data_IF_170631662136
#
_entry.id   IF_170631662136
#
_cell.length_a   1.000
_cell.length_b   1.000
_cell.length_c   1.000
_cell.angle_alpha   90.00
_cell.angle_beta   90.00
_cell.angle_gamma   90.00
#
_symmetry.space_group_name_H-M   'P 1'
#
loop_
_entity.id
_entity.type
_entity.pdbx_description
1 polymer ?
#
# COMPACT_ATOMS: atom_id res chain seq x y z
N UNK A 1 -12.46 -6.88 -19.20
CA UNK A 1 -12.02 -8.27 -18.82
C UNK A 1 -12.74 -8.51 -17.35
N UNK A 2 -13.76 -9.76 -17.27
CA UNK A 2 -13.65 -10.17 -15.80
C UNK A 2 -12.37 -10.99 -15.57
N UNK A 3 -11.81 -11.35 -14.42
CA UNK A 3 -10.62 -11.95 -13.96
C UNK A 3 -11.38 -13.42 -13.29
N UNK A 4 -11.01 -14.35 -14.12
CA UNK A 4 -11.42 -15.71 -13.97
C UNK A 4 -11.39 -16.04 -12.19
N UNK A 5 -12.36 -16.75 -11.22
CA UNK A 5 -11.54 -17.07 -10.03
C UNK A 5 -10.33 -18.16 -10.21
N UNK A 6 -9.83 -17.90 -9.14
CA UNK A 6 -8.31 -19.33 -9.00
C UNK A 6 -8.41 -19.57 -7.93
N UNK A 7 -8.66 -21.11 -7.81
CA UNK A 7 -8.26 -21.65 -7.08
C UNK A 7 -6.66 -22.09 -6.02
N UNK A 8 -6.52 -21.17 -4.95
CA UNK A 8 -5.18 -21.11 -4.15
C UNK A 8 -5.05 -21.98 -3.22
N UNK A 9 -6.28 -23.14 -2.92
CA UNK A 9 -5.95 -23.56 -1.61
C UNK A 9 -4.67 -24.90 -1.91
N UNK A 10 -3.98 -25.15 -2.86
CA UNK A 10 -2.69 -24.83 -3.13
C UNK A 10 -1.36 -24.35 -2.76
N UNK A 11 -1.51 -23.43 -3.04
CA UNK A 11 -0.71 -22.57 -2.94
C UNK A 11 0.12 -22.75 -1.30
N UNK A 12 1.04 -22.45 -1.18
CA UNK A 12 1.82 -22.75 0.00
C UNK A 12 2.48 -21.35 0.78
N UNK A 13 2.83 -20.38 -0.23
CA UNK A 13 3.19 -18.96 0.16
C UNK A 13 2.42 -18.19 0.07
N UNK A 14 1.70 -17.38 1.01
CA UNK A 14 0.99 -16.06 0.59
C UNK A 14 2.01 -15.01 1.12
N UNK A 15 1.73 -13.67 0.34
CA UNK A 15 3.04 -12.47 0.59
C UNK A 15 1.74 -11.73 1.81
N UNK A 16 2.48 -10.87 2.69
CA UNK A 16 1.98 -10.85 3.95
C UNK A 16 1.27 -11.78 4.88
N UNK A 17 2.25 -13.19 5.30
CA UNK A 17 1.75 -13.95 6.24
C UNK A 17 3.09 -14.53 6.25
N UNK A 18 3.51 -14.76 7.87
CA UNK A 18 4.54 -15.23 8.29
C UNK A 18 5.11 -16.57 7.55
N UNK A 19 6.37 -16.85 7.59
CA UNK A 19 6.97 -18.01 6.78
C UNK A 19 6.91 -17.98 5.30
N UNK A 20 6.39 -17.03 4.57
CA UNK A 20 6.43 -16.84 3.05
C UNK A 20 7.97 -16.66 2.29
N UNK A 21 8.24 -17.40 1.56
CA UNK A 21 9.64 -17.44 0.93
C UNK A 21 9.85 -15.99 0.66
N UNK A 22 9.30 -15.21 0.60
CA UNK A 22 9.75 -13.18 0.55
C UNK A 22 10.58 -13.21 2.03
N UNK A 23 10.10 -14.19 3.11
CA UNK A 23 11.23 -13.65 4.40
C UNK A 23 13.04 -14.25 3.91
N UNK A 24 12.93 -14.68 2.87
CA UNK A 24 14.31 -15.10 2.48
C UNK A 24 15.01 -13.36 2.48
N UNK A 25 14.50 -13.01 1.13
CA UNK A 25 14.59 -11.67 0.83
C UNK A 25 14.83 -11.05 1.60
N UNK A 26 14.08 -10.95 2.62
CA UNK A 26 14.12 -10.24 3.88
C UNK A 26 15.43 -10.37 4.90
N UNK A 27 15.39 -11.71 5.13
CA UNK A 27 16.34 -11.81 5.67
C UNK A 27 17.86 -11.32 5.15
N UNK A 28 17.95 -11.71 3.92
CA UNK A 28 18.84 -11.47 2.92
C UNK A 28 19.21 -9.85 3.28
N UNK A 29 18.51 -8.74 2.78
CA UNK A 29 18.17 -7.62 3.29
C UNK A 29 18.53 -7.34 4.59
N UNK A 30 18.35 -8.08 5.68
CA UNK A 30 18.58 -7.29 6.89
C UNK A 30 20.39 -7.65 7.15
N UNK A 31 20.51 -9.21 6.80
CA UNK A 31 22.15 -8.95 7.12
C UNK A 31 23.05 -8.06 6.29
N UNK A 32 22.83 -7.90 4.89
CA UNK A 32 23.41 -6.78 4.39
C UNK A 32 23.40 -4.98 5.28
N UNK A 33 22.16 -4.54 5.67
CA UNK A 33 21.99 -3.50 6.61
C UNK A 33 23.03 -4.09 7.86
N UNK A 34 23.00 -5.18 8.39
CA UNK A 34 24.00 -4.89 9.57
C UNK A 34 25.45 -5.39 9.20
N UNK A 35 25.33 -4.92 7.88
CA UNK A 35 27.27 -5.08 7.79
C UNK A 35 27.92 -3.86 8.38
N UNK A 36 29.28 -4.18 8.50
CA UNK A 36 30.25 -2.89 9.11
C UNK A 36 30.28 -1.55 8.09
N UNK A 37 30.08 -0.24 8.01
CA UNK A 37 29.45 0.40 7.23
C UNK A 37 31.20 0.43 6.40
N UNK A 38 32.28 0.20 7.11
CA UNK A 38 33.34 0.34 6.07
C UNK A 38 33.83 -1.27 5.41
N UNK A 39 33.39 -2.34 5.62
CA UNK A 39 33.30 -3.43 4.75
C UNK A 39 32.10 -3.56 3.56
N UNK A 40 31.36 -2.51 4.20
CA UNK A 40 30.49 -1.58 3.17
C UNK A 40 30.34 -1.11 1.70
N UNK A 41 31.16 -0.35 2.67
CA UNK A 41 31.77 0.77 1.20
C UNK A 41 33.05 -0.21 0.58
N UNK A 42 33.66 -0.65 0.77
CA UNK A 42 34.81 -1.77 0.40
C UNK A 42 33.86 -2.60 -0.99
N UNK A 43 32.94 -3.16 -0.45
CA UNK A 43 31.97 -3.58 -1.31
C UNK A 43 31.28 -3.50 -2.53
N UNK A 44 31.10 -2.11 -2.26
CA UNK A 44 30.57 -1.05 -2.85
C UNK A 44 31.59 -0.71 -4.23
N UNK A 45 32.94 -0.68 -3.74
CA UNK A 45 33.48 -0.15 -4.86
C UNK A 45 34.34 -1.74 -5.51
N UNK A 46 33.69 -3.14 -5.58
CA UNK A 46 34.35 -3.50 -6.23
C UNK A 46 33.60 -4.00 -8.14
N UNK A 47 32.55 -3.12 -7.85
CA UNK A 47 31.87 -3.20 -9.06
C UNK A 47 32.46 -1.94 -10.20
N UNK A 48 33.18 -0.54 -8.94
CA UNK A 48 33.86 0.25 -10.03
C UNK A 48 35.29 -0.18 -10.15
N UNK A 49 35.72 -0.73 -9.13
CA UNK A 49 37.22 -1.61 -9.96
C UNK A 49 37.28 -2.62 -11.11
N UNK A 50 35.98 -2.84 -11.15
CA UNK A 50 35.72 -4.02 -12.17
C UNK A 50 35.59 -2.94 -13.73
N UNK A 51 34.78 -1.98 -13.60
CA UNK A 51 34.58 -0.76 -14.89
C UNK A 51 36.07 -0.48 -14.66
N UNK A 52 36.70 0.21 -13.99
CA UNK A 52 38.63 0.77 -14.34
C UNK A 52 39.59 -0.46 -14.81
N UNK A 53 39.35 -1.63 -14.79
CA UNK A 53 39.93 -2.87 -15.51
C UNK A 53 39.09 -2.57 -16.70
N UNK A 54 37.66 -2.99 -17.26
CA UNK A 54 37.27 -3.24 -18.28
C UNK A 54 37.45 -2.04 -19.57
N UNK A 55 37.48 -0.41 -18.61
CA UNK A 55 37.83 0.43 -19.33
C UNK A 55 38.93 0.90 -19.57
N UNK A 56 40.35 0.10 -18.95
CA UNK A 56 41.35 0.22 -18.77
C UNK A 56 42.09 1.83 -18.48
N UNK A 57 41.28 2.28 -17.63
CA UNK A 57 41.19 3.90 -17.42
C UNK A 57 40.23 3.85 -15.79
N UNK A 58 41.58 4.60 -14.96
CA UNK A 58 40.54 4.87 -13.88
C UNK A 58 39.26 5.90 -13.33
N UNK A 59 39.24 6.42 -14.67
CA UNK A 59 38.24 7.59 -14.12
C UNK A 59 36.77 6.73 -14.62
N UNK A 60 36.55 5.92 -15.51
CA UNK A 60 35.10 5.60 -15.35
C UNK A 60 35.19 4.72 -14.03
N UNK A 61 35.97 4.24 -13.46
CA UNK A 61 35.85 2.93 -12.14
C UNK A 61 35.32 4.47 -10.81
N UNK A 62 36.50 5.42 -11.04
CA UNK A 62 36.14 6.21 -9.84
C UNK A 62 34.49 6.95 -9.81
N UNK A 63 34.30 7.25 -11.12
CA UNK A 63 32.78 8.06 -11.49
C UNK A 63 32.08 7.44 -10.86
N UNK A 64 31.98 6.10 -10.90
CA UNK A 64 31.28 4.98 -10.57
C UNK A 64 31.16 4.43 -9.10
N UNK A 65 32.31 4.65 -8.62
CA UNK A 65 32.33 4.97 -6.92
C UNK A 65 32.11 5.72 -6.25
N UNK A 66 32.29 6.58 -6.87
CA UNK A 66 31.33 8.00 -6.46
C UNK A 66 29.89 8.20 -6.18
N UNK A 67 28.94 7.56 -7.27
CA UNK A 67 27.95 7.43 -7.36
C UNK A 67 27.30 6.37 -6.71
N UNK A 68 27.77 4.93 -6.19
CA UNK A 68 27.25 4.34 -4.95
C UNK A 68 27.82 4.93 -4.17
N UNK A 69 28.81 5.04 -3.89
CA UNK A 69 28.95 6.15 -2.54
C UNK A 69 28.05 7.29 -2.09
N UNK A 70 27.28 8.18 -3.12
CA UNK A 70 26.51 9.25 -3.36
C UNK A 70 25.30 8.52 -2.84
N UNK A 71 24.92 7.44 -3.58
CA UNK A 71 23.09 6.62 -3.46
C UNK A 71 23.40 6.41 -1.68
N UNK A 72 24.15 5.48 -1.13
CA UNK A 72 24.32 5.21 0.27
C UNK A 72 24.60 6.50 1.11
N UNK A 73 24.85 7.38 0.76
CA UNK A 73 24.75 8.38 1.56
C UNK A 73 23.49 9.26 1.49
N UNK A 74 22.91 9.67 0.07
CA UNK A 74 21.44 10.20 0.28
C UNK A 74 20.69 9.15 0.54
N UNK A 75 20.36 7.36 0.65
CA UNK A 75 19.41 6.74 1.32
C UNK A 75 19.55 6.84 3.20
N UNK A 76 21.09 7.04 3.53
CA UNK A 76 21.12 7.17 5.08
C UNK A 76 21.57 8.47 5.86
N UNK A 77 20.93 9.90 4.55
CA UNK A 77 20.11 10.84 5.16
C UNK A 77 18.53 10.72 5.78
N UNK A 78 17.98 9.82 5.11
CA UNK A 78 16.73 9.50 5.14
C UNK A 78 16.29 10.38 6.23
N UNK A 79 16.52 9.65 7.57
CA UNK A 79 16.21 9.82 8.63
C UNK A 79 16.24 11.36 9.30
N UNK A 80 17.54 11.93 8.79
CA UNK A 80 17.69 12.98 9.25
C UNK A 80 16.85 13.99 9.01
N UNK A 81 16.47 14.01 8.07
CA UNK A 81 15.55 14.95 7.14
C UNK A 81 13.62 14.80 7.67
N UNK A 82 13.75 13.62 8.61
CA UNK A 82 12.38 13.34 9.16
C UNK A 82 11.79 12.91 7.35
N UNK A 83 12.27 12.03 6.19
CA UNK A 83 11.86 11.62 5.08
C UNK A 83 11.13 9.84 5.57
N UNK A 84 12.30 8.99 5.91
CA UNK A 84 11.96 7.77 6.41
C UNK A 84 13.18 7.44 6.83
N UNK A 85 12.45 6.06 7.82
CA UNK A 85 12.98 5.35 8.91
C UNK A 85 13.76 4.04 8.09
N UNK A 86 13.66 3.81 6.76
CA UNK A 86 14.09 2.01 6.14
C UNK A 86 15.77 2.21 6.30
N UNK A 87 15.97 1.01 5.92
CA UNK A 87 17.51 0.89 5.48
C UNK A 87 17.97 1.21 4.64
N UNK A 88 19.43 1.67 4.38
CA UNK A 88 19.72 2.37 3.40
C UNK A 88 21.12 1.40 2.85
N UNK A 89 21.61 0.31 3.22
CA UNK A 89 22.28 -0.09 2.79
C UNK A 89 21.62 -1.28 1.38
N UNK A 90 20.58 -2.02 1.29
CA UNK A 90 19.70 -3.24 0.36
C UNK A 90 20.20 -2.50 -0.49
N UNK A 91 18.98 -1.37 -0.38
CA UNK A 91 18.69 -0.54 -1.59
C UNK A 91 19.69 -0.02 -2.66
N UNK A 92 21.16 0.28 -1.74
CA UNK A 92 21.69 1.12 -2.30
C UNK A 92 22.84 -0.33 -2.99
N UNK A 93 22.77 -1.53 -2.38
CA UNK A 93 23.07 -2.61 -3.16
C UNK A 93 22.19 -2.80 -4.61
N UNK A 94 21.31 -2.58 -4.43
CA UNK A 94 20.06 -2.96 -6.12
C UNK A 94 20.86 -1.59 -6.57
N UNK A 95 21.22 -0.37 -6.12
CA UNK A 95 21.14 0.67 -7.41
C UNK A 95 22.37 0.84 -7.16
N UNK A 96 23.79 0.20 -7.06
CA UNK A 96 24.67 -0.39 -7.43
C UNK A 96 25.02 -1.49 -8.93
N UNK A 97 24.02 -2.13 -8.60
CA UNK A 97 24.12 -3.32 -9.84
C UNK A 97 23.23 -2.73 -10.97
N UNK A 98 22.10 -1.86 -10.34
CA UNK A 98 21.55 -0.66 -11.50
C UNK A 98 22.49 0.07 -12.66
N UNK A 99 23.27 0.49 -11.65
CA UNK A 99 24.25 1.60 -12.06
C UNK A 99 25.57 0.69 -13.11
N UNK A 100 25.55 -0.48 -12.72
CA UNK A 100 26.90 -1.14 -13.45
C UNK A 100 26.54 -1.10 -14.65
N UNK A 101 25.54 -1.09 -15.72
CA UNK A 101 25.26 -1.21 -16.70
C UNK A 101 25.73 -0.07 -17.56
N UNK A 102 25.28 1.15 -17.15
CA UNK A 102 25.42 2.39 -18.01
C UNK A 102 26.74 2.61 -17.80
N UNK A 103 27.50 2.38 -16.60
CA UNK A 103 28.93 2.15 -17.04
C UNK A 103 29.62 1.33 -17.55
N UNK A 104 29.17 0.94 -18.61
CA UNK A 104 29.69 -0.32 -19.62
C UNK A 104 29.87 0.78 -20.98
N UNK A 105 29.05 2.27 -20.72
CA UNK A 105 28.60 2.78 -22.28
C UNK A 105 30.43 3.60 -22.04
N UNK A 106 30.35 4.33 -23.57
CA UNK A 106 31.56 5.01 -23.52
C UNK A 106 31.17 6.29 -22.67
N UNK A 107 32.17 7.17 -21.98
CA UNK A 107 32.55 7.75 -21.02
C UNK A 107 31.53 8.86 -21.03
N UNK A 108 31.10 9.48 -22.29
CA UNK A 108 30.07 10.64 -22.17
C UNK A 108 28.42 10.13 -21.42
N UNK A 109 28.12 9.23 -22.70
CA UNK A 109 26.55 8.33 -22.22
C UNK A 109 26.91 7.88 -20.79
N UNK A 110 27.91 7.29 -20.38
CA UNK A 110 27.88 6.46 -19.08
C UNK A 110 27.37 8.05 -17.67
N UNK A 111 28.31 8.81 -17.85
CA UNK A 111 28.10 9.95 -17.08
C UNK A 111 26.86 10.97 -17.33
N UNK A 112 26.08 11.03 -18.86
CA UNK A 112 24.95 11.51 -18.48
C UNK A 112 23.45 10.19 -17.73
N UNK A 113 23.84 9.16 -18.31
CA UNK A 113 23.10 8.16 -17.86
C UNK A 113 23.19 8.20 -16.40
N UNK A 114 24.51 8.47 -15.20
CA UNK A 114 24.40 7.99 -14.14
C UNK A 114 24.26 9.16 -13.40
N UNK A 115 24.04 10.34 -14.30
CA UNK A 115 23.50 11.44 -13.66
C UNK A 115 21.67 11.70 -13.51
N UNK A 116 21.22 11.34 -14.80
CA UNK A 116 20.00 10.94 -15.05
C UNK A 116 19.43 10.00 -13.61
N UNK A 117 20.45 8.88 -13.41
CA UNK A 117 20.27 7.43 -12.58
C UNK A 117 20.27 8.08 -11.17
N UNK A 118 20.68 9.20 -11.07
CA UNK A 118 20.85 10.34 -9.27
C UNK A 118 19.90 10.74 -9.54
N UNK A 119 19.26 11.54 -10.60
CA UNK A 119 18.21 12.45 -10.25
C UNK A 119 16.79 11.38 -9.99
N UNK A 120 16.87 10.17 -10.38
CA UNK A 120 15.61 9.30 -10.48
C UNK A 120 15.77 8.83 -9.23
N UNK A 121 17.24 8.31 -8.40
CA UNK A 121 16.98 7.84 -6.94
C UNK A 121 16.64 9.35 -6.07
N UNK A 122 16.83 10.20 -6.15
CA UNK A 122 15.89 11.50 -5.15
C UNK A 122 15.10 11.37 -5.64
N UNK A 123 14.30 11.46 -6.82
CA UNK A 123 13.05 11.65 -6.82
C UNK A 123 12.10 10.28 -6.27
N UNK A 124 12.52 9.04 -6.62
CA UNK A 124 11.75 7.88 -6.15
C UNK A 124 12.40 7.68 -4.49
N UNK A 125 13.02 7.91 -4.19
CA UNK A 125 13.82 7.98 -2.43
C UNK A 125 13.10 9.61 -1.56
N UNK A 126 13.34 10.79 -2.15
CA UNK A 126 13.01 12.19 -1.32
C UNK A 126 11.71 12.71 -1.90
N UNK A 127 11.24 12.51 -2.86
CA UNK A 127 10.39 13.24 -3.72
C UNK A 127 8.56 12.57 -3.31
N UNK A 128 8.92 11.42 -4.55
CA UNK A 128 7.30 10.83 -4.43
C UNK A 128 7.04 10.18 -3.45
N UNK A 129 7.65 9.51 -2.22
CA UNK A 129 7.03 8.89 -1.17
C UNK A 129 6.59 9.80 -0.02
N UNK A 130 6.43 10.97 -0.26
CA UNK A 130 6.11 12.35 0.80
C UNK A 130 5.12 12.82 0.03
N UNK A 131 4.81 12.66 -1.81
CA UNK A 131 3.96 13.02 -2.41
C UNK A 131 2.38 12.61 -2.29
N UNK A 132 2.04 12.56 -0.78
CA UNK A 132 0.44 12.24 -0.58
C UNK A 132 -0.53 13.10 -1.40
N UNK A 133 -1.44 11.90 -2.76
CA UNK A 133 -2.21 12.90 -3.27
C UNK A 133 -3.82 12.43 -3.13
N UNK A 134 -4.63 13.08 -3.34
CA UNK A 134 -6.27 12.91 -2.93
C UNK A 134 -6.50 12.70 -4.34
N UNK A 135 -6.97 11.56 -4.59
CA UNK A 135 -7.63 10.73 -5.55
C UNK A 135 -8.80 10.74 -5.39
N UNK A 136 -10.41 11.65 -6.75
CA UNK A 136 -11.34 11.41 -6.72
C UNK A 136 -11.79 10.08 -7.12
N UNK A 137 -13.11 9.54 -6.67
CA UNK A 137 -13.93 8.80 -7.52
C UNK A 137 -15.35 8.57 -7.34
N UNK A 138 -15.83 8.32 -8.28
CA UNK A 138 -17.31 8.66 -8.31
C UNK A 138 -17.80 7.09 -9.07
N UNK A 139 -19.21 6.72 -7.97
CA UNK A 139 -19.92 5.68 -8.24
C UNK A 139 -21.03 5.68 -8.29
N UNK A 140 -22.11 5.21 -9.15
CA UNK A 140 -23.92 5.38 -9.33
C UNK A 140 -24.31 3.97 -9.70
N UNK A 141 -24.91 3.98 -8.68
CA UNK A 141 -25.49 2.55 -8.54
C UNK A 141 -27.15 3.20 -8.26
N UNK A 142 -28.10 2.35 -8.75
CA UNK A 142 -29.69 2.49 -8.37
C UNK A 142 -30.30 1.62 -6.84
N UNK A 143 -28.84 1.14 -6.42
CA UNK A 143 -29.10 0.52 -5.00
C UNK A 143 -28.75 1.62 -3.67
N UNK A 144 -28.46 2.69 -4.59
CA UNK A 144 -27.95 4.00 -3.70
C UNK A 144 -29.10 4.97 -3.49
N UNK A 145 -29.52 5.42 -3.10
CA UNK A 145 -30.58 6.22 -2.47
C UNK A 145 -30.73 7.69 -3.34
N UNK A 146 -31.64 7.78 -3.76
CA UNK A 146 -31.16 9.51 -4.13
C UNK A 146 -31.08 10.64 -3.71
N UNK A 147 -29.98 11.72 -3.73
CA UNK A 147 -30.39 12.38 -3.60
C UNK A 147 -28.52 13.14 -3.08
N UNK A 148 -28.14 13.89 -1.97
CA UNK A 148 -27.05 14.18 -1.67
C UNK A 148 -25.88 12.86 -1.75
N UNK A 149 -24.72 12.90 -2.53
CA UNK A 149 -23.90 11.89 -2.72
C UNK A 149 -22.79 11.39 -1.38
N UNK A 150 -23.28 10.07 -0.74
CA UNK A 150 -22.45 9.81 0.01
C UNK A 150 -21.20 10.19 -0.24
N UNK A 151 -20.17 10.28 1.10
CA UNK A 151 -18.92 11.05 0.55
C UNK A 151 -17.49 10.23 1.49
N UNK A 152 -17.45 8.94 1.07
CA UNK A 152 -16.53 8.17 1.32
C UNK A 152 -14.83 8.22 1.41
N UNK A 153 -14.26 8.38 2.65
CA UNK A 153 -12.88 8.88 2.50
C UNK A 153 -12.48 7.29 2.64
N UNK A 154 -11.63 6.91 2.11
CA UNK A 154 -10.68 5.34 1.81
C UNK A 154 -9.74 6.21 2.00
N UNK A 155 -9.24 5.40 2.87
CA UNK A 155 -7.77 5.30 3.69
C UNK A 155 -7.46 3.49 3.94
N UNK A 156 -6.06 3.43 3.40
CA UNK A 156 -5.23 2.27 3.27
C UNK A 156 -3.74 2.02 4.03
N UNK A 157 -3.07 1.34 4.46
CA UNK A 157 -1.74 0.76 4.64
C UNK A 157 -0.92 2.02 4.82
N UNK A 158 -1.51 2.57 6.30
CA UNK A 158 -0.64 3.74 6.64
C UNK A 158 0.51 3.50 7.27
N UNK A 159 1.24 2.14 7.78
CA UNK A 159 2.66 1.82 7.98
C UNK A 159 3.13 3.03 8.66
N UNK A 160 2.92 3.31 10.19
CA UNK A 160 3.24 4.83 10.69
C UNK A 160 4.73 3.42 11.26
N UNK A 161 5.87 4.71 10.89
CA UNK A 161 7.31 4.33 11.03
C UNK A 161 7.54 5.16 12.45
N UNK A 162 8.59 4.74 12.93
CA UNK A 162 8.77 5.76 14.63
C UNK A 162 8.87 7.00 14.99
N UNK A 163 8.56 8.39 13.67
CA UNK A 163 8.12 9.58 13.94
C UNK A 163 7.37 9.78 12.45
N UNK A 164 6.48 10.65 12.57
CA UNK A 164 5.87 11.30 11.29
C UNK A 164 7.03 11.74 10.68
N UNK A 165 6.43 11.98 9.63
CA UNK A 165 7.21 12.37 8.21
C UNK A 165 5.76 13.44 7.63
N UNK A 166 6.81 14.13 6.49
CA UNK A 166 5.71 14.92 5.70
C UNK A 166 4.84 14.58 5.65
N UNK A 167 4.89 13.08 5.10
CA UNK A 167 3.66 12.43 4.61
C UNK A 167 2.72 12.65 5.32
N UNK A 168 2.51 11.78 6.76
CA UNK A 168 1.79 11.76 7.61
C UNK A 168 1.19 13.21 7.66
N UNK A 169 2.05 14.06 8.29
CA UNK A 169 1.76 15.71 8.25
C UNK A 169 0.80 16.26 7.31
N UNK A 170 1.04 15.85 5.79
CA UNK A 170 0.24 16.54 4.99
C UNK A 170 -1.14 15.42 4.61
N UNK A 171 -1.19 14.13 5.27
CA UNK A 171 -2.54 13.59 5.81
C UNK A 171 -3.47 14.24 6.50
N UNK A 172 -2.61 14.70 7.48
CA UNK A 172 -3.19 15.56 8.61
C UNK A 172 -4.20 17.05 8.28
N UNK A 173 -3.20 17.23 7.69
CA UNK A 173 -3.70 18.95 6.71
C UNK A 173 -4.81 18.73 5.55
N UNK A 174 -4.95 17.40 5.21
CA UNK A 174 -6.00 17.22 4.25
C UNK A 174 -7.07 16.57 4.66
N UNK A 175 -7.00 16.05 5.87
CA UNK A 175 -7.92 15.54 7.09
C UNK A 175 -8.66 16.56 7.46
N UNK A 176 -8.15 18.37 7.74
CA UNK A 176 -8.84 19.40 8.12
C UNK A 176 -9.47 19.90 7.08
N UNK A 177 -9.09 19.63 5.96
CA UNK A 177 -10.14 19.94 4.68
C UNK A 177 -11.19 19.23 4.25
N UNK A 178 -10.92 18.25 4.22
CA UNK A 178 -11.91 16.99 3.82
C UNK A 178 -13.41 17.24 4.52
N UNK A 179 -14.21 17.04 4.36
CA UNK A 179 -15.32 16.71 5.22
C UNK A 179 -16.24 15.14 4.66
N UNK A 180 -15.19 14.04 4.91
CA UNK A 180 -16.12 13.09 4.13
C UNK A 180 -17.64 12.50 5.61
N UNK A 181 -18.52 11.74 4.92
CA UNK A 181 -19.61 11.30 5.61
C UNK A 181 -19.22 9.82 6.54
N UNK A 182 -18.43 9.28 5.85
CA UNK A 182 -17.66 8.31 6.41
C UNK A 182 -16.46 8.01 6.43
N UNK A 183 -15.25 7.67 6.74
CA UNK A 183 -14.34 6.81 6.62
C UNK A 183 -13.80 5.81 6.86
N UNK A 184 -13.15 4.71 5.75
CA UNK A 184 -13.00 3.70 5.90
C UNK A 184 -11.61 2.97 5.32
N UNK A 185 -10.42 2.38 6.50
CA UNK A 185 -9.71 2.14 6.97
C UNK A 185 -9.32 0.55 6.41
N UNK A 186 -8.88 0.49 5.59
CA UNK A 186 -8.04 -1.17 5.10
C UNK A 186 -7.28 -1.85 5.75
N UNK A 187 -6.76 -1.29 6.89
CA UNK A 187 -5.58 -2.07 7.48
C UNK A 187 -3.97 -1.49 7.00
N UNK A 188 -2.99 -2.60 7.77
CA UNK A 188 -1.80 -2.21 7.86
C UNK A 188 -1.16 -0.85 8.50
N UNK A 189 -1.74 -1.16 9.56
CA UNK A 189 -1.64 0.26 10.82
C UNK A 189 0.20 0.81 10.94
N UNK A 190 0.50 -0.39 11.41
CA UNK A 190 2.27 -0.41 11.73
C UNK A 190 3.28 -0.55 10.48
N UNK A 191 4.33 0.20 10.41
CA UNK A 191 5.28 -0.70 9.83
C UNK A 191 5.99 -1.90 10.20
N UNK A 192 6.19 -2.75 9.17
CA UNK A 192 6.62 -4.19 9.70
C UNK A 192 7.93 -3.89 10.47
N UNK A 193 8.66 -3.33 10.13
CA UNK A 193 9.95 -3.03 10.83
C UNK A 193 9.89 -2.15 12.40
N UNK A 194 8.47 -2.16 12.79
CA UNK A 194 8.50 -1.84 13.72
C UNK A 194 7.21 -2.00 14.66
N UNK A 195 6.76 -3.21 14.86
CA UNK A 195 5.69 -3.16 15.38
C UNK A 195 5.58 -3.33 16.53
N UNK A 196 6.81 -3.84 17.30
CA UNK A 196 7.13 -3.59 18.79
C UNK A 196 7.89 -2.39 19.13
N UNK A 197 7.58 -1.46 18.55
CA UNK A 197 8.20 -0.07 19.04
C UNK A 197 7.34 1.02 19.37
N UNK A 198 7.45 1.46 21.06
CA UNK A 198 6.34 2.24 21.42
C UNK A 198 6.52 3.60 20.49
N UNK A 199 7.21 4.18 20.20
CA UNK A 199 7.39 5.86 19.12
C UNK A 199 6.63 5.08 17.83
N UNK A 200 6.89 3.86 17.11
CA UNK A 200 5.54 3.91 15.94
C UNK A 200 4.00 3.18 16.58
N UNK A 201 3.90 2.82 17.48
CA UNK A 201 2.67 3.02 18.14
C UNK A 201 2.11 4.53 18.35
N UNK A 202 3.09 5.40 19.14
CA UNK A 202 2.89 6.42 18.86
C UNK A 202 2.13 7.39 18.17
N UNK A 203 3.37 7.27 17.01
CA UNK A 203 3.06 8.19 15.62
C UNK A 203 1.83 7.56 15.03
N UNK A 204 1.47 6.17 15.13
CA UNK A 204 0.31 5.69 14.57
C UNK A 204 -1.10 6.34 14.82
N UNK A 205 -1.19 6.67 16.36
CA UNK A 205 -2.25 6.64 16.93
C UNK A 205 -2.73 7.96 16.99
N UNK A 206 -1.13 8.68 17.15
CA UNK A 206 -1.17 10.03 17.21
C UNK A 206 -1.65 10.57 14.93
N UNK A 207 -2.17 9.64 14.38
CA UNK A 207 -2.69 10.24 12.99
C UNK A 207 -4.28 9.90 13.21
N UNK A 208 -4.40 8.62 13.82
CA UNK A 208 -5.95 7.62 13.76
C UNK A 208 -6.49 8.26 15.04
N UNK A 209 -6.78 9.11 15.95
CA UNK A 209 -7.09 10.24 16.55
C UNK A 209 -7.76 11.15 16.23
N UNK A 210 -6.84 11.47 14.84
CA UNK A 210 -7.24 13.02 13.96
C UNK A 210 -8.82 12.12 12.64
N UNK A 211 -9.03 11.33 12.98
CA UNK A 211 -9.80 10.57 12.30
C UNK A 211 -11.36 10.96 12.36
N UNK A 212 -12.08 11.31 12.00
CA UNK A 212 -13.48 11.79 12.39
C UNK A 212 -14.24 12.05 11.22
N UNK A 213 -15.45 11.14 11.04
CA UNK A 213 -16.31 11.38 10.48
C UNK A 213 -18.21 11.38 10.94
N UNK A 214 -19.62 12.40 10.54
CA UNK A 214 -20.33 12.09 11.03
C UNK A 214 -21.00 10.29 11.01
N UNK A 215 -20.82 9.78 10.19
CA UNK A 215 -21.22 8.28 9.86
C UNK A 215 -20.23 7.38 10.79
N UNK A 216 -19.44 7.66 11.32
CA UNK A 216 -18.12 7.10 12.11
C UNK A 216 -16.80 6.83 10.88
N UNK A 217 -15.61 5.86 11.59
CA UNK A 217 -14.68 5.46 11.12
C UNK A 217 -14.79 4.42 11.18
N UNK A 218 -14.41 3.56 10.45
CA UNK A 218 -14.44 2.00 10.49
C UNK A 218 -13.35 1.98 9.99
N UNK A 219 -12.48 0.56 10.30
CA UNK A 219 -11.09 -0.02 10.12
C UNK A 219 -11.45 -1.60 9.89
N UNK A 220 -10.75 -1.94 9.39
CA UNK A 220 -10.22 -3.60 9.57
C UNK A 220 -9.02 -4.21 9.84
N UNK A 221 -8.38 -5.09 9.91
CA UNK A 221 -7.07 -5.34 10.06
C UNK A 221 -6.43 -6.04 8.44
N UNK A 222 -5.23 -5.57 8.69
CA UNK A 222 -4.20 -5.47 7.19
C UNK A 222 -4.03 -7.02 7.06
N UNK A 223 -2.63 -6.91 6.96
CA UNK A 223 -2.03 -8.17 6.47
C UNK A 223 -1.43 -8.82 7.93
N UNK A 224 -1.67 -9.76 7.99
CA UNK A 224 -1.74 -11.21 9.07
C UNK A 224 0.00 -10.66 10.10
N UNK A 225 0.45 -10.40 9.03
CA UNK A 225 2.04 -10.21 9.45
C UNK A 225 2.51 -8.98 10.12
N UNK A 226 1.25 -8.17 10.03
CA UNK A 226 1.85 -6.55 10.51
C UNK A 226 0.47 -6.20 11.06
N UNK A 227 -0.68 -6.56 10.88
CA UNK A 227 -1.75 -6.03 12.18
C UNK A 227 -2.44 -7.43 12.64
N UNK A 228 -1.05 -7.99 13.77
CA UNK A 228 -1.75 -8.92 14.35
C UNK A 228 -3.06 -9.13 14.97
N UNK A 229 -3.87 -10.58 15.76
CA UNK A 229 -4.72 -9.90 16.56
C UNK A 229 -4.10 -9.45 17.81
N UNK A 230 -3.08 -9.35 18.11
CA UNK A 230 -2.41 -8.79 19.61
C UNK A 230 -2.18 -7.46 19.33
N UNK A 231 -1.96 -6.65 18.01
CA UNK A 231 -1.37 -5.37 17.97
C UNK A 231 -2.46 -4.45 17.60
N UNK A 232 -3.46 -4.90 17.17
CA UNK A 232 -4.73 -4.31 16.59
C UNK A 232 -5.58 -3.44 17.99
N UNK A 233 -5.46 -4.07 18.86
CA UNK A 233 -6.56 -3.83 20.02
C UNK A 233 -5.24 -2.38 20.94
N UNK A 234 -4.04 -2.99 20.53
CA UNK A 234 -2.71 -1.78 21.23
C UNK A 234 -2.89 -0.27 20.34
N UNK A 235 -3.02 -0.70 18.90
CA UNK A 235 -3.08 0.52 18.29
C UNK A 235 -4.30 1.57 17.89
N UNK A 236 -5.81 0.51 18.78
CA UNK A 236 -6.82 1.28 18.84
C UNK A 236 -7.23 1.33 19.79
N UNK A 237 -6.38 1.39 21.31
CA UNK A 237 -6.69 1.38 22.84
C UNK A 237 -6.76 2.97 22.84
N UNK A 238 -7.97 3.30 23.60
CA UNK A 238 -8.66 4.47 23.81
C UNK A 238 -8.33 5.51 22.74
N UNK A 239 -9.09 4.55 21.71
CA UNK A 239 -9.09 5.65 20.17
C UNK A 239 -11.07 5.12 20.18
N UNK A 240 -12.11 5.75 20.50
CA UNK A 240 -13.44 5.82 20.27
C UNK A 240 -13.75 6.25 19.34
N UNK A 241 -13.10 7.03 18.41
CA UNK A 241 -13.21 7.45 17.30
C UNK A 241 -13.48 6.40 16.37
N UNK A 242 -12.68 5.29 16.28
CA UNK A 242 -12.47 4.29 15.44
C UNK A 242 -12.99 3.06 15.96
N UNK A 243 -14.09 2.07 14.86
CA UNK A 243 -14.66 0.55 15.22
C UNK A 243 -13.65 -0.07 14.07
N UNK A 244 -13.32 -0.66 15.18
CA UNK A 244 -12.80 -2.20 14.32
C UNK A 244 -13.46 -3.27 13.71
N UNK A 245 -13.11 -3.41 12.90
CA UNK A 245 -14.70 -4.27 12.31
C UNK A 245 -14.17 -5.89 12.13
N UNK A 246 -14.90 -6.73 12.53
CA UNK A 246 -14.63 -8.52 12.49
C UNK A 246 -15.40 -9.43 12.17
N UNK A 247 -15.63 -9.38 10.93
CA UNK A 247 -16.62 -10.42 10.48
C UNK A 247 -17.80 -9.80 10.54
N UNK A 248 -18.16 -8.85 10.24
CA UNK A 248 -19.67 -7.90 10.86
C UNK A 248 -20.17 -7.12 9.99
N UNK A 249 -21.26 -6.78 10.10
CA UNK A 249 -22.08 -5.61 8.68
C UNK A 249 -22.43 -4.84 9.54
N UNK A 250 -22.14 -3.46 9.18
CA UNK A 250 -22.16 -2.22 9.52
C UNK A 250 -23.29 -1.02 8.95
N UNK A 251 -24.40 -1.40 8.97
CA UNK A 251 -25.74 -0.36 8.21
C UNK A 251 -25.20 1.49 7.99
N UNK A 252 -25.73 1.99 7.38
CA UNK A 252 -24.88 3.39 7.68
C UNK A 252 -26.20 3.90 7.00
N UNK A 253 -26.64 5.09 7.75
CA UNK A 253 -27.93 5.63 7.27
C UNK A 253 -27.74 6.79 6.33
N UNK A 254 -28.36 6.87 4.87
CA UNK A 254 -28.22 7.46 4.27
C UNK A 254 -29.11 8.55 3.63
N UNK A 255 -29.74 9.23 3.13
CA UNK A 255 -30.67 10.07 2.48
C UNK A 255 -31.88 9.45 2.42
N UNK A 256 -32.32 8.84 3.76
CA UNK A 256 -33.90 8.17 3.61
C UNK A 256 -33.67 6.56 3.69
N UNK A 257 -32.30 5.89 2.61
CA UNK A 257 -32.16 4.36 2.98
C UNK A 257 -30.92 3.91 3.69
N UNK A 258 -30.39 3.25 3.26
CA UNK A 258 -28.94 2.51 3.95
C UNK A 258 -28.02 2.34 3.33
N UNK A 259 -26.75 1.96 3.48
CA UNK A 259 -25.82 1.35 2.84
C UNK A 259 -24.96 0.78 3.77
N UNK A 260 -24.60 -0.51 3.48
CA UNK A 260 -24.15 -1.02 4.51
C UNK A 260 -22.59 -1.45 4.34
N UNK A 261 -21.55 -1.72 5.41
CA UNK A 261 -20.59 -1.88 5.30
C UNK A 261 -19.96 -2.87 5.83
N UNK A 262 -19.47 -4.15 5.48
CA UNK A 262 -19.19 -5.76 5.82
C UNK A 262 -17.77 -5.52 5.82
N UNK A 263 -16.90 -5.41 6.89
CA UNK A 263 -15.84 -5.43 7.67
C UNK A 263 -15.41 -7.08 7.29
N UNK A 264 -14.50 -7.48 7.14
CA UNK A 264 -13.79 -8.70 7.15
C UNK A 264 -12.49 -8.85 7.54
N UNK A 265 -11.53 -9.85 8.06
CA UNK A 265 -10.83 -10.49 8.35
C UNK A 265 -10.26 -10.73 7.71
N UNK A 266 -8.67 -10.07 7.59
CA UNK A 266 -8.06 -10.42 6.27
C UNK A 266 -7.01 -11.52 6.34
N UNK A 267 -6.84 -12.83 5.76
CA UNK A 267 -6.33 -13.95 5.96
C UNK A 267 -5.05 -13.90 4.90
N UNK A 268 -5.56 -13.20 3.91
CA UNK A 268 -4.51 -13.40 2.92
C UNK A 268 -4.42 -14.74 1.88
N UNK A 269 -5.98 -15.76 2.54
CA UNK A 269 -6.06 -16.78 1.71
C UNK A 269 -7.54 -16.82 1.28
N UNK A 270 -8.19 -16.35 0.06
CA UNK A 270 -9.41 -15.99 -0.57
C UNK A 270 -9.72 -17.54 -0.28
N UNK A 271 -9.18 -18.70 -0.18
CA UNK A 271 -10.30 -19.58 -0.34
C UNK A 271 -10.86 -19.94 0.99
N UNK A 272 -10.03 -19.31 2.28
CA UNK A 272 -10.62 -19.14 3.55
C UNK A 272 -12.03 -18.29 3.91
N UNK A 273 -11.24 -16.72 3.16
CA UNK A 273 -12.07 -15.58 3.48
C UNK A 273 -13.14 -15.53 2.84
N UNK A 274 -13.16 -15.95 1.21
CA UNK A 274 -14.58 -16.57 1.36
C UNK A 274 -15.84 -16.98 1.56
N UNK A 275 -15.61 -18.37 1.90
CA UNK A 275 -16.19 -18.85 2.78
C UNK A 275 -16.96 -17.87 4.10
N UNK A 276 -16.07 -17.47 4.55
CA UNK A 276 -16.21 -16.77 5.60
C UNK A 276 -17.31 -15.24 5.61
N UNK A 277 -17.07 -14.37 4.00
CA UNK A 277 -17.63 -13.56 3.35
C UNK A 277 -19.07 -13.87 3.25
N UNK A 278 -19.07 -14.95 2.65
CA UNK A 278 -20.81 -16.18 2.44
C UNK A 278 -21.20 -16.01 3.91
N UNK A 279 -20.57 -16.51 4.59
CA UNK A 279 -21.31 -16.65 6.10
C UNK A 279 -21.90 -15.04 6.80
N UNK A 280 -20.72 -14.53 6.60
CA UNK A 280 -21.44 -13.20 7.38
C UNK A 280 -22.67 -12.83 6.73
N UNK A 281 -22.95 -12.73 5.25
CA UNK A 281 -23.79 -12.00 4.78
C UNK A 281 -24.51 -12.83 4.87
N UNK A 282 -24.84 -14.35 4.56
CA UNK A 282 -25.90 -14.78 5.07
C UNK A 282 -26.57 -14.84 6.67
N UNK A 283 -25.74 -14.81 7.62
CA UNK A 283 -25.96 -14.19 8.76
C UNK A 283 -26.79 -12.40 9.10
N UNK A 284 -26.27 -11.44 7.81
CA UNK A 284 -26.66 -10.13 7.99
C UNK A 284 -28.37 -10.16 7.34
N UNK A 285 -27.97 -11.35 6.35
CA UNK A 285 -29.51 -11.03 4.90
C UNK A 285 -30.30 -12.63 5.15
N UNK A 286 -31.02 -12.79 5.82
CA UNK A 286 -31.08 -14.16 6.11
C UNK A 286 -32.23 -14.68 5.09
N UNK A 287 -32.27 -15.18 3.57
CA UNK A 287 -32.78 -15.59 2.96
C UNK A 287 -33.20 -14.29 2.11
N UNK A 288 -32.48 -13.72 1.52
CA UNK A 288 -32.00 -11.96 1.25
C UNK A 288 -31.57 -12.02 -0.42
N UNK A 289 -31.57 -12.25 -1.45
CA UNK A 289 -31.08 -12.61 -2.59
C UNK A 289 -30.25 -11.08 -2.67
N UNK A 290 -29.33 -11.28 -3.45
CA UNK A 290 -28.26 -10.13 -3.03
C UNK A 290 -28.86 -8.61 -3.63
N UNK A 291 -29.46 -9.10 -4.75
CA UNK A 291 -30.30 -7.76 -5.68
C UNK A 291 -30.94 -7.34 -4.98
N UNK A 292 -31.27 -7.68 -3.58
CA UNK A 292 -32.41 -6.72 -2.82
C UNK A 292 -31.80 -6.56 -1.59
N UNK A 293 -30.40 -6.57 -1.64
CA UNK A 293 -29.82 -6.15 -0.50
C UNK A 293 -29.26 -4.54 -0.51
N UNK A 294 -29.23 -3.64 0.30
CA UNK A 294 -28.76 -3.11 -0.18
C UNK A 294 -27.14 -2.27 -0.42
N UNK A 295 -27.03 -1.49 -0.82
CA UNK A 295 -25.84 -0.94 -1.73
C UNK A 295 -24.59 -1.51 -0.27
N UNK A 296 -23.65 -2.46 -1.14
CA UNK A 296 -23.10 -3.20 0.10
C UNK A 296 -21.39 -2.67 -0.39
N UNK A 297 -20.76 -2.36 0.64
CA UNK A 297 -19.21 -1.66 0.66
C UNK A 297 -18.61 -2.96 1.08
N UNK A 298 -17.46 -4.24 0.80
CA UNK A 298 -16.56 -4.64 1.45
C UNK A 298 -15.42 -3.74 1.80
N UNK A 299 -15.04 -3.59 3.07
CA UNK A 299 -14.00 -3.34 3.64
C UNK A 299 -12.51 -4.71 3.88
N UNK A 300 -12.13 -4.75 2.83
CA UNK A 300 -11.25 -6.07 3.02
C UNK A 300 -9.42 -5.88 2.56
N UNK A 301 -8.66 -6.04 3.08
CA UNK A 301 -7.14 -5.42 3.27
C UNK A 301 -6.82 -6.10 1.46
N UNK A 302 -6.94 -6.69 1.24
CA UNK A 302 -6.05 -7.34 -0.21
C UNK A 302 -7.43 -7.41 -1.09
N UNK A 303 -6.77 -6.80 -2.48
CA UNK A 303 -7.62 -7.27 -3.46
C UNK A 303 -8.25 -8.36 -3.99
N UNK A 304 -7.58 -9.68 -3.70
CA UNK A 304 -7.42 -10.47 -4.03
C UNK A 304 -9.10 -11.50 -3.58
N UNK A 305 -9.50 -11.14 -3.09
CA UNK A 305 -10.85 -11.67 -2.80
C UNK A 305 -11.74 -11.11 -3.90
N UNK A 306 -11.65 -10.56 -4.60
CA UNK A 306 -13.03 -9.27 -5.62
C UNK A 306 -13.44 -10.71 -6.23
N UNK A 307 -12.69 -11.75 -6.82
CA UNK A 307 -14.07 -13.06 -7.08
C UNK A 307 -15.00 -13.42 -6.46
N UNK A 308 -14.30 -13.93 -5.22
CA UNK A 308 -15.62 -14.79 -4.43
C UNK A 308 -16.21 -13.14 -4.24
N UNK A 309 -16.38 -11.83 -3.87
CA UNK A 309 -16.97 -10.46 -4.08
C UNK A 309 -17.88 -9.90 -4.75
N UNK A 310 -17.56 -10.62 -5.99
CA UNK A 310 -18.42 -10.84 -7.12
C UNK A 310 -19.95 -11.73 -6.54
N UNK A 311 -18.80 -12.68 -6.87
CA UNK A 311 -19.65 -13.83 -6.48
C UNK A 311 -21.08 -13.70 -5.74
N UNK A 312 -20.33 -13.04 -4.44
CA UNK A 312 -20.93 -12.89 -3.25
C UNK A 312 -22.27 -11.69 -3.10
N UNK A 313 -22.20 -11.14 -4.34
CA UNK A 313 -23.06 -9.87 -4.92
C UNK A 313 -22.69 -8.51 -3.82
N UNK A 314 -21.64 -8.47 -3.81
CA UNK A 314 -20.89 -6.87 -3.01
C UNK A 314 -21.24 -5.86 -4.40
N UNK A 315 -20.88 -4.48 -4.14
CA UNK A 315 -21.50 -3.28 -4.86
C UNK A 315 -20.14 -2.95 -5.13
N UNK A 316 -19.52 -2.89 -3.92
CA UNK A 316 -17.75 -1.97 -4.19
C UNK A 316 -16.92 -2.64 -3.00
N UNK A 317 -15.46 -2.77 -3.62
CA UNK A 317 -14.76 -3.63 -2.31
C UNK A 317 -13.56 -2.51 -2.64
N UNK A 318 -12.89 -2.25 -1.15
CA UNK A 318 -12.24 -1.08 -0.99
C UNK A 318 -10.71 -2.46 -0.50
N UNK A 319 -9.96 -1.65 -1.28
CA UNK A 319 -8.43 -2.44 -0.83
C UNK A 319 -7.23 -1.62 -0.74
N UNK A 320 -5.91 -1.95 0.07
CA UNK A 320 -4.97 -1.82 -0.29
C UNK A 320 -3.59 -2.66 -0.48
N UNK A 321 -2.80 -2.62 0.32
CA UNK A 321 -2.27 -4.14 0.54
C UNK A 321 -0.82 -3.80 -0.78
N UNK A 322 -1.44 -3.71 -1.89
CA UNK A 322 -0.39 -4.01 -2.99
C UNK A 322 0.60 -2.73 -3.41
N UNK A 323 0.10 -1.16 -2.30
CA UNK A 323 0.84 -0.21 -2.92
C UNK A 323 1.32 0.28 -4.13
N UNK A 324 0.07 -0.36 -5.19
CA UNK A 324 0.71 0.22 -6.91
C UNK A 324 2.02 -0.67 -6.73
N UNK A 325 2.88 -1.70 -5.90
CA UNK A 325 3.48 -1.94 -6.41
C UNK A 325 5.07 -1.88 -5.95
N UNK A 326 4.74 -0.27 -5.46
CA UNK A 326 6.08 0.77 -5.40
C UNK A 326 6.76 0.97 -6.16
N UNK A 327 7.17 0.35 -7.23
CA UNK A 327 7.95 0.76 -8.57
C UNK A 327 7.67 0.51 -10.06
N UNK A 328 6.79 1.29 -10.39
CA UNK A 328 6.43 0.93 -12.07
C UNK A 328 7.37 1.75 -13.22
N UNK A 329 7.41 0.90 -14.04
CA UNK A 329 7.87 1.50 -15.35
C UNK A 329 7.30 2.16 -15.96
N UNK A 330 6.87 3.37 -16.78
CA UNK A 330 6.19 3.49 -17.81
C UNK A 330 5.46 2.74 -18.99
N UNK A 331 4.46 2.68 -18.68
CA UNK A 331 3.76 1.42 -20.74
C UNK A 331 3.83 0.05 -19.40
N UNK A 332 4.42 -0.32 -19.04
CA UNK A 332 4.59 -1.59 -17.54
C UNK A 332 3.54 -1.97 -16.60
N UNK A 333 3.77 -0.48 -16.05
CA UNK A 333 3.46 -0.27 -14.03
C UNK A 333 4.33 -1.14 -13.50
N UNK A 334 3.46 -1.78 -12.46
CA UNK A 334 3.87 -2.26 -11.77
C UNK A 334 5.14 -3.51 -11.62
N UNK A 335 6.32 -3.69 -11.40
CA UNK A 335 7.22 -4.13 -11.43
C UNK A 335 7.00 -5.86 -10.35
N UNK A 336 6.53 -5.40 -9.40
CA UNK A 336 5.79 -6.71 -8.80
C UNK A 336 4.57 -6.27 -8.04
N UNK A 337 3.37 -6.67 -7.73
CA UNK A 337 2.54 -6.43 -7.77
C UNK A 337 1.82 -7.63 -6.19
N UNK A 338 1.87 -7.13 -5.02
CA UNK A 338 1.74 -8.28 -3.96
C UNK A 338 0.30 -9.02 -4.16
N UNK A 339 -0.65 -9.41 -5.14
CA UNK A 339 -1.40 -9.80 -5.44
C UNK A 339 -1.27 -11.37 -5.80
N UNK A 340 -1.73 -12.01 -5.49
CA UNK A 340 -2.26 -13.56 -6.18
C UNK A 340 -2.53 -13.68 -7.65
N UNK A 341 -2.97 -12.58 -8.17
CA UNK A 341 -3.63 -12.30 -9.44
C UNK A 341 -2.30 -11.17 -10.07
N UNK A 342 -1.37 -11.40 -9.68
CA UNK A 342 -0.30 -10.22 -10.16
C UNK A 342 -0.74 -8.89 -10.66
N UNK A 343 -0.60 -8.25 -11.90
CA UNK A 343 -1.01 -7.45 -12.31
C UNK A 343 -2.24 -6.59 -12.56
N UNK A 344 -2.91 -7.66 -12.04
CA UNK A 344 -4.41 -7.85 -12.46
C UNK A 344 -5.04 -6.75 -11.52
N UNK A 345 -4.39 -6.98 -10.40
CA UNK A 345 -4.94 -6.03 -9.12
C UNK A 345 -3.68 -5.23 -8.72
N UNK A 346 -2.99 -4.57 -9.61
CA UNK A 346 -1.84 -3.62 -9.09
C UNK A 346 -2.29 -2.64 -7.92
N UNK A 347 -3.31 -1.64 -9.11
CA UNK A 347 -3.64 -0.38 -8.32
C UNK A 347 -5.18 0.07 -8.76
N UNK A 348 -5.71 0.92 -8.70
CA UNK A 348 -6.84 1.81 -9.25
C UNK A 348 -8.17 1.09 -8.94
N UNK A 349 -8.93 1.48 -9.64
CA UNK A 349 -10.45 1.07 -10.05
C UNK A 349 -10.84 0.22 -11.41
N UNK A 350 -11.40 -0.82 -11.03
CA UNK A 350 -11.18 -2.37 -11.85
C UNK A 350 -12.63 -2.91 -11.93
N UNK A 351 -13.25 -3.46 -12.71
CA UNK A 351 -14.73 -3.43 -12.82
C UNK A 351 -14.48 -5.10 -12.75
N UNK A 352 -15.28 -6.09 -12.20
CA UNK A 352 -15.52 -7.56 -11.85
C UNK A 352 -16.18 -8.06 -11.26
N UNK A 353 -17.42 -8.47 -13.21
CA UNK A 353 -18.75 -8.85 -12.81
C UNK A 353 -19.71 -8.40 -12.04
N UNK A 354 -19.68 -7.21 -11.83
CA UNK A 354 -21.23 -6.03 -11.40
C UNK A 354 -20.06 -5.77 -10.12
N UNK A 355 -19.03 -6.28 -9.71
CA UNK A 355 -18.51 -5.26 -8.48
C UNK A 355 -17.29 -4.28 -8.86
N UNK A 356 -17.28 -3.46 -8.31
CA UNK A 356 -16.15 -2.45 -8.48
C UNK A 356 -15.44 -2.44 -7.50
N UNK A 357 -14.17 -2.99 -7.84
CA UNK A 357 -12.86 -3.22 -6.96
C UNK A 357 -12.09 -2.16 -7.01
N UNK A 358 -11.78 -1.29 -6.16
CA UNK A 358 -10.60 0.01 -5.99
C UNK A 358 -9.35 -0.82 -5.31
N UNK A 359 -8.57 -0.67 -5.48
CA UNK A 359 -6.86 -1.22 -5.08
C UNK A 359 -6.14 0.30 -4.59
N UNK A 360 -5.99 0.47 -3.24
CA UNK A 360 -5.69 1.62 -3.46
C UNK A 360 -4.05 1.85 -2.93
N UNK A 361 -3.21 2.24 -3.49
CA UNK A 361 -2.01 2.65 -3.60
C UNK A 361 -1.28 2.67 -1.72
N UNK A 362 -2.15 2.78 -1.20
CA UNK A 362 -2.18 3.95 0.53
C UNK A 362 -1.38 4.42 0.28
N UNK A 363 -1.04 4.74 1.69
CA UNK A 363 -0.23 6.06 2.40
C UNK A 363 1.21 5.87 2.43
N UNK A 364 1.67 4.80 3.53
CA UNK A 364 2.71 4.18 4.00
C UNK A 364 4.13 3.91 3.18
N UNK A 365 5.00 3.19 3.52
CA UNK A 365 6.26 2.23 2.77
C UNK A 365 6.13 0.92 2.79
N UNK A 366 6.19 -0.03 2.68
CA UNK A 366 6.40 -1.07 2.60
C UNK A 366 7.58 -1.69 3.98
N UNK A 367 7.51 -2.44 4.89
CA UNK A 367 8.57 -2.71 5.95
C UNK A 367 9.43 -3.49 5.89
N UNK A 368 10.84 -3.96 7.00
CA UNK A 368 11.44 -4.51 6.85
C UNK A 368 13.03 -4.06 5.75
N UNK A 369 13.41 -5.31 5.14
CA UNK A 369 14.35 -5.01 4.35
C UNK A 369 13.85 -4.20 2.84
N UNK A 370 12.51 -4.07 2.41
CA UNK A 370 11.80 -3.46 1.22
C UNK A 370 12.63 -1.77 1.52
N UNK A 371 12.55 -1.67 -0.01
CA UNK A 371 13.43 -0.48 -0.10
C UNK A 371 11.67 0.49 0.11
N UNK A 372 12.38 1.84 0.82
CA UNK A 372 11.49 2.65 1.11
C UNK A 372 11.11 3.99 -0.19
N UNK A 373 10.93 3.12 -0.50
CA UNK A 373 10.90 3.48 -2.32
C UNK A 373 9.43 4.19 -2.77
N UNK A 374 9.19 5.17 -3.83
CA UNK A 374 7.84 5.31 -4.73
C UNK A 374 8.56 5.88 -5.58
N UNK A 375 8.15 4.84 -7.10
CA UNK A 375 8.65 5.59 -8.22
C UNK A 375 7.31 5.21 -9.29
N UNK A 376 6.18 6.41 -10.19
CA UNK A 376 5.49 6.25 -10.56
C UNK A 376 4.14 5.29 -9.97
N UNK A 377 4.05 5.48 -8.58
CA UNK A 377 3.44 5.04 -7.39
C UNK A 377 3.09 5.87 -6.36
N UNK A 378 2.54 7.23 -6.54
CA UNK A 378 2.33 8.04 -5.47
C UNK A 378 1.04 7.51 -4.86
N UNK A 379 2.08 7.56 -3.20
CA UNK A 379 0.76 7.58 -1.98
C UNK A 379 -0.24 8.10 -2.34
N UNK A 380 -1.31 7.49 -1.61
CA UNK A 380 -2.92 8.21 -2.29
C UNK A 380 -3.83 7.94 -0.54
N UNK A 381 -4.83 8.63 -0.72
CA UNK A 381 -6.10 8.97 -0.06
C UNK A 381 -7.34 8.88 -1.19
N UNK A 382 -8.70 8.00 -1.15
CA UNK A 382 -9.20 8.27 -1.58
C UNK A 382 -10.72 8.44 -1.26
N UNK A 383 -10.77 9.84 -2.13
CA UNK A 383 -12.92 10.24 -1.68
C UNK A 383 -13.12 9.66 -2.65
N UNK A 384 -14.57 9.28 -2.59
CA UNK A 384 -15.85 8.45 -3.21
C UNK A 384 -16.70 9.44 -2.84
N UNK A 385 -17.85 9.68 -4.09
CA UNK A 385 -18.77 10.22 -4.41
C UNK A 385 -19.62 9.07 -4.95
N UNK A 386 -20.45 8.48 -3.85
CA UNK A 386 -21.21 7.37 -4.06
C UNK A 386 -23.04 7.74 -4.22
N UNK A 387 -23.56 7.38 -5.66
CA UNK A 387 -24.98 8.56 -5.68
C UNK A 387 -25.83 7.65 -6.40
N UNK A 388 -26.96 7.88 -5.86
CA UNK A 388 -28.28 7.05 -6.81
C UNK A 388 -28.41 7.08 -8.38
N UNK A 389 -28.33 6.31 -9.32
CA UNK A 389 -28.39 6.09 -10.39
C UNK A 389 -29.35 7.75 -10.84
N UNK A 390 -28.93 8.15 -11.57
CA UNK A 390 -29.65 9.26 -11.92
C UNK A 390 -31.24 8.71 -12.82
N UNK A 391 -32.35 8.85 -12.65
CA UNK A 391 -33.53 8.45 -13.31
C UNK A 391 -33.15 8.93 -15.02
N UNK A 392 -32.90 8.09 -16.02
CA UNK A 392 -32.87 8.38 -16.79
C UNK A 392 -34.33 8.87 -17.53
N UNK A 393 -34.17 10.20 -17.70
CA UNK A 393 -35.24 10.83 -18.53
C UNK A 393 -36.70 11.26 -18.15
N UNK A 394 -36.08 12.70 -17.18
CA UNK A 394 -37.57 13.71 -17.37
C UNK A 394 -37.46 14.54 -18.26
#
# INVERSE_FOLDING_TARGET
MSITKRDFSQVKNFPGTQGNSFDVVLHVADVIEGLPSPLFALALLLPALLIALLHRSWWPGLGLGLFHLSDWALLACLPRFGRSYGPAKPPTVLLAVLRFFPALLPLPLAAAAEAVGTLLVVYAFWVEPLGLGLTHQQLSSPKLPPGQPLRVLHLADLHAEIHLTAREQRLRALLRELSPDVILFSGDFLNLSYLDDPRALAAARAVLAELHAPLGVYAVSGSPAVDTPSLVPQVLADLDNIRWLQDEVVSLPHAGGRIDVVGLTCTHKPFVDGPRLREVLAAAYPGQPASERPFTILLYHTPDLAPDAAEAGIDLQLSGHTHGGQVCLPLYGALFAGSLYGKSFEAGRIQQDGLTLYVSRGIGLEGKGAPRVRFLAPPEIVMWELSGAKADGA
#
